data_IF_024129325866
#
_entry.id   IF_024129325866
#
_cell.length_a   1.000
_cell.length_b   1.000
_cell.length_c   1.000
_cell.angle_alpha   90.00
_cell.angle_beta   90.00
_cell.angle_gamma   90.00
#
_symmetry.space_group_name_H-M   'P 1'
#
loop_
_entity.id
_entity.type
_entity.pdbx_description
1 polymer ?
#
# COMPACT_ATOMS: atom_id res chain seq x y z
N UNK A 1 -2.61 4.61 21.35
CA UNK A 1 -2.26 5.51 20.94
C UNK A 1 -2.14 5.59 19.21
N UNK A 2 -3.20 6.18 18.56
CA UNK A 2 -3.24 6.27 17.09
C UNK A 2 -1.97 6.08 16.52
N UNK A 3 -1.42 5.16 15.86
CA UNK A 3 -0.26 4.73 15.23
C UNK A 3 -0.42 4.95 13.84
N UNK A 4 -1.47 5.80 12.80
CA UNK A 4 -1.41 5.74 11.51
C UNK A 4 -1.26 7.76 11.57
N UNK A 5 -0.12 7.73 11.09
CA UNK A 5 0.53 9.47 10.54
C UNK A 5 -0.14 10.03 9.65
N UNK A 6 -0.10 9.73 8.45
CA UNK A 6 -0.38 10.13 7.07
C UNK A 6 -0.64 8.99 5.96
N UNK A 7 -1.53 9.09 5.33
CA UNK A 7 -2.01 8.40 3.84
C UNK A 7 -1.45 9.55 2.82
N UNK A 8 -0.77 9.41 1.86
CA UNK A 8 -0.78 10.40 0.94
C UNK A 8 -0.47 9.78 -0.65
N UNK A 9 -1.65 9.75 -1.63
CA UNK A 9 -2.05 9.36 -2.53
C UNK A 9 -1.20 10.47 -3.71
N UNK A 10 -0.07 9.03 -4.25
CA UNK A 10 0.69 10.22 -5.81
C UNK A 10 0.44 9.16 -6.75
N UNK A 11 2.11 9.46 -7.93
CA UNK A 11 1.43 8.49 -9.13
C UNK A 11 0.72 9.08 -9.96
N UNK A 12 0.27 8.14 -10.54
CA UNK A 12 -0.56 8.71 -12.31
C UNK A 12 -1.72 9.44 -11.32
N UNK A 13 -2.51 9.16 -10.57
CA UNK A 13 -3.35 9.56 -10.33
C UNK A 13 -3.58 11.20 -10.14
N UNK A 14 -2.16 11.66 -9.73
CA UNK A 14 -1.62 13.01 -9.33
C UNK A 14 -1.28 13.30 -10.54
N UNK A 15 -0.22 12.92 -10.93
CA UNK A 15 0.65 13.36 -11.54
C UNK A 15 0.44 13.48 -13.45
N UNK A 16 -0.69 12.27 -13.95
CA UNK A 16 -0.05 12.11 -15.25
C UNK A 16 -1.92 11.54 -15.89
N UNK A 17 -3.09 11.71 -14.83
CA UNK A 17 -4.29 11.39 -14.91
C UNK A 17 -4.35 9.94 -14.68
N UNK A 18 -5.09 9.26 -14.17
CA UNK A 18 -5.36 7.81 -14.60
C UNK A 18 -6.06 7.23 -15.86
N UNK A 19 -5.33 5.68 -16.28
CA UNK A 19 -5.28 4.87 -17.18
C UNK A 19 -6.45 4.14 -17.21
N UNK A 20 -6.60 3.31 -17.91
CA UNK A 20 -7.90 2.10 -17.89
C UNK A 20 -6.83 1.17 -17.11
N UNK A 21 -5.56 0.56 -16.88
CA UNK A 21 -4.77 0.17 -16.57
C UNK A 21 -4.19 0.56 -15.46
N UNK A 22 -4.39 1.94 -15.08
CA UNK A 22 -3.54 2.45 -13.62
C UNK A 22 -3.90 2.12 -12.40
N UNK A 23 -3.30 1.89 -11.27
CA UNK A 23 -3.47 1.51 -10.07
C UNK A 23 -3.86 3.09 -8.94
N UNK A 24 -3.88 2.50 -7.93
CA UNK A 24 -4.21 3.80 -7.09
C UNK A 24 -2.89 3.54 -6.12
N UNK A 25 -2.02 4.61 -6.11
CA UNK A 25 -0.87 4.22 -5.28
C UNK A 25 -0.83 5.32 -3.90
N UNK A 26 -0.66 4.33 -3.02
CA UNK A 26 -0.76 5.04 -1.78
C UNK A 26 0.43 4.80 -0.79
N UNK A 27 0.62 5.96 -0.43
CA UNK A 27 2.12 6.00 0.49
C UNK A 27 1.52 6.01 2.18
N UNK A 28 1.49 5.14 2.66
CA UNK A 28 1.14 5.24 4.26
C UNK A 28 2.30 5.43 5.21
N UNK A 29 2.55 6.35 6.47
CA UNK A 29 3.28 6.76 7.54
C UNK A 29 2.73 6.11 8.94
N UNK A 30 3.13 5.26 9.62
CA UNK A 30 2.95 4.75 10.96
C UNK A 30 4.13 5.44 11.73
N UNK A 31 3.99 5.31 12.63
CA UNK A 31 4.52 5.57 14.16
C UNK A 31 5.50 4.07 14.85
N UNK A 32 5.18 3.21 13.90
CA UNK A 32 5.01 1.95 14.93
C UNK A 32 4.91 0.64 14.31
N UNK A 33 5.78 -0.11 13.89
CA UNK A 33 5.27 -1.43 13.22
C UNK A 33 4.21 -2.25 13.22
N UNK A 34 3.79 -2.49 12.42
CA UNK A 34 2.58 -3.44 12.63
C UNK A 34 2.84 -4.70 13.31
N UNK A 35 2.02 -5.25 13.95
CA UNK A 35 1.40 -6.54 14.66
C UNK A 35 1.00 -7.83 13.74
N UNK A 36 1.67 -8.58 13.86
CA UNK A 36 1.05 -9.50 13.00
C UNK A 36 -0.48 -9.92 12.35
N UNK A 37 -1.36 -9.34 13.93
CA UNK A 37 -2.84 -9.22 13.65
C UNK A 37 -3.25 -8.49 12.71
N UNK A 38 -2.68 -6.92 12.98
CA UNK A 38 -2.87 -5.97 12.21
C UNK A 38 -2.40 -6.23 10.95
N UNK A 39 -1.01 -6.77 10.70
CA UNK A 39 -0.68 -6.32 9.43
C UNK A 39 -1.92 -7.82 8.23
N UNK A 40 -2.30 -8.78 9.11
CA UNK A 40 -2.90 -9.78 8.68
C UNK A 40 -4.37 -9.38 7.95
N UNK A 41 -4.95 -8.90 9.02
CA UNK A 41 -6.29 -7.77 8.59
C UNK A 41 -6.23 -7.23 7.60
N UNK A 42 -5.10 -6.15 7.94
CA UNK A 42 -4.60 -4.88 6.85
C UNK A 42 -4.80 -5.41 5.29
N UNK A 43 -3.90 -6.75 5.32
CA UNK A 43 -3.63 -7.57 3.70
C UNK A 43 -5.18 -7.99 3.50
N UNK A 44 -5.89 -8.56 4.42
CA UNK A 44 -6.90 -9.20 3.76
C UNK A 44 -7.96 -8.34 3.11
N UNK A 45 -8.36 -7.31 4.30
CA UNK A 45 -9.13 -5.69 3.79
C UNK A 45 -8.51 -5.49 2.61
N UNK A 46 -7.70 -5.58 2.11
CA UNK A 46 -6.51 -4.80 0.69
C UNK A 46 -6.84 -6.11 -0.17
N UNK A 47 -6.97 -7.08 -0.20
CA UNK A 47 -7.17 -8.11 -1.24
C UNK A 47 -8.80 -8.16 -1.21
N UNK A 48 -9.67 -7.50 -0.73
CA UNK A 48 -11.19 -7.11 -0.75
C UNK A 48 -11.22 -6.15 -1.71
N UNK A 49 -10.42 -5.13 -1.44
CA UNK A 49 -10.92 -4.07 -2.24
C UNK A 49 -10.21 -3.48 -3.99
N UNK A 50 -8.88 -4.44 -3.35
CA UNK A 50 -8.27 -4.31 -5.04
C UNK A 50 -8.77 -5.55 -6.08
N UNK A 51 -8.07 -5.18 -7.22
CA UNK A 51 -8.26 -6.47 -8.18
C UNK A 51 -7.32 -5.88 -9.11
N UNK A 52 -6.63 -7.26 -10.17
CA UNK A 52 -5.65 -6.96 -11.48
C UNK A 52 -5.81 -5.70 -11.99
N UNK A 53 -5.30 -5.34 -12.86
CA UNK A 53 -5.58 -4.02 -13.97
C UNK A 53 -6.13 -4.89 -14.91
N UNK A 54 -7.84 -4.26 -15.07
CA UNK A 54 -8.91 -4.55 -16.02
C UNK A 54 -9.41 -5.69 -15.54
N UNK A 55 -9.11 -6.20 -14.37
CA UNK A 55 -10.40 -7.89 -14.21
C UNK A 55 -11.56 -6.96 -13.51
N UNK A 56 -12.05 -5.59 -13.07
CA UNK A 56 -13.15 -5.35 -12.76
C UNK A 56 -13.33 -3.89 -13.19
N UNK A 57 -14.49 -3.78 -13.46
CA UNK A 57 -15.11 -2.36 -13.93
C UNK A 57 -15.15 -1.35 -12.89
N UNK A 58 -15.33 -1.75 -11.51
CA UNK A 58 -15.57 -1.06 -10.94
C UNK A 58 -14.03 -1.14 -9.60
N UNK A 59 -13.24 -2.10 -9.65
CA UNK A 59 -12.26 -1.69 -8.31
C UNK A 59 -11.22 -1.84 -9.01
N UNK A 60 -10.11 -0.83 -8.85
CA UNK A 60 -8.81 -0.57 -9.69
C UNK A 60 -7.82 -1.66 -8.70
N UNK A 61 -7.01 -1.67 -9.32
CA UNK A 61 -5.51 -2.45 -8.85
C UNK A 61 -5.22 -1.30 -7.90
N UNK A 62 -4.87 -1.37 -6.79
CA UNK A 62 -4.64 -0.63 -5.52
C UNK A 62 -2.72 -1.27 -4.81
N UNK A 63 -2.17 0.08 -5.06
CA UNK A 63 -0.55 -0.03 -4.64
C UNK A 63 -0.71 0.35 -2.79
N UNK A 64 -0.19 -0.42 -1.87
CA UNK A 64 -0.15 0.38 -0.48
C UNK A 64 1.56 -0.19 -0.65
N UNK A 65 2.33 0.74 0.06
CA UNK A 65 3.59 0.82 1.08
C UNK A 65 3.54 1.16 1.70
N UNK A 66 4.13 0.97 3.28
CA UNK A 66 3.88 1.46 4.57
C UNK A 66 5.22 1.43 4.83
N UNK A 67 5.33 2.96 5.45
CA UNK A 67 6.88 2.82 6.00
C UNK A 67 6.85 3.66 8.00
N UNK A 68 7.93 3.13 8.71
CA UNK A 68 7.73 3.62 9.69
C UNK A 68 8.67 4.88 9.63
N UNK A 69 7.85 5.43 10.19
CA UNK A 69 8.58 7.08 10.33
C UNK A 69 9.89 7.55 10.76
N UNK A 70 10.25 6.68 11.99
CA UNK A 70 11.27 6.33 12.68
C UNK A 70 12.22 6.02 11.92
N UNK A 71 11.99 4.79 10.93
CA UNK A 71 12.57 3.89 10.06
C UNK A 71 13.01 4.97 8.43
N UNK A 72 12.60 6.07 8.74
CA UNK A 72 12.66 6.92 7.22
C UNK A 72 13.71 8.42 8.23
N UNK A 73 13.36 8.46 9.17
CA UNK A 73 13.79 9.80 9.74
C UNK A 73 14.82 10.01 10.66
N UNK A 74 15.97 9.83 10.84
CA UNK A 74 16.84 10.74 9.46
C UNK A 74 16.88 9.52 8.33
N UNK A 75 17.15 10.10 7.12
CA UNK A 75 17.29 9.43 6.00
C UNK A 75 18.94 8.43 5.98
N UNK A 76 18.11 7.42 5.59
CA UNK A 76 19.07 6.43 5.29
C UNK A 76 18.87 5.36 3.99
N UNK A 77 19.79 5.00 3.18
CA UNK A 77 19.83 4.07 2.40
C UNK A 77 20.19 2.80 2.46
N UNK A 78 19.50 1.45 1.82
CA UNK A 78 17.95 1.72 1.28
C UNK A 78 17.11 2.18 2.42
N UNK A 79 15.84 2.59 1.50
CA UNK A 79 15.14 2.81 2.42
C UNK A 79 14.15 1.41 2.79
N UNK A 80 13.80 1.30 4.35
CA UNK A 80 13.20 0.30 4.74
C UNK A 80 11.30 0.58 4.82
N UNK A 81 10.79 -0.56 3.85
CA UNK A 81 9.50 -0.29 4.04
C UNK A 81 9.06 -1.83 4.88
N UNK A 82 7.63 -1.17 5.81
CA UNK A 82 7.18 -1.90 7.26
C UNK A 82 6.16 -3.23 6.11
N UNK A 83 5.56 -2.48 5.11
CA UNK A 83 4.98 -3.60 4.28
C UNK A 83 4.72 -3.14 2.88
N UNK A 84 5.07 -3.81 2.14
CA UNK A 84 4.40 -3.68 0.59
C UNK A 84 2.97 -4.77 0.20
N UNK A 85 2.52 -4.02 -0.29
CA UNK A 85 0.73 -4.37 -1.12
C UNK A 85 1.07 -4.29 -2.86
N UNK A 86 0.73 -5.15 -3.17
CA UNK A 86 0.09 -4.54 -4.97
C UNK A 86 -0.36 -6.17 -5.34
N UNK A 87 -0.89 -6.37 -6.41
CA UNK A 87 -1.75 -7.18 -7.00
C UNK A 87 -0.96 -7.96 -8.09
N UNK A 88 0.46 -7.98 -8.12
CA UNK A 88 1.50 -8.76 -8.37
C UNK A 88 1.83 -9.71 -7.41
N UNK A 89 1.75 -9.48 -5.64
CA UNK A 89 1.99 -10.68 -5.24
C UNK A 89 0.82 -11.00 -4.45
N UNK A 90 -0.56 -11.03 -5.24
CA UNK A 90 -1.74 -11.54 -4.69
C UNK A 90 -1.66 -13.11 -4.99
N UNK A 91 -0.64 -14.04 -5.97
CA UNK A 91 -0.62 -15.42 -5.82
C UNK A 91 -0.15 -15.93 -4.15
N UNK A 92 1.00 -14.96 -3.82
CA UNK A 92 1.83 -15.39 -2.54
C UNK A 92 1.37 -14.98 -1.21
N UNK A 93 0.39 -13.98 -1.70
CA UNK A 93 -0.54 -13.51 -0.34
C UNK A 93 -1.48 -14.87 -0.10
N UNK A 94 -1.90 -15.35 -1.08
CA UNK A 94 -2.91 -16.28 -0.83
C UNK A 94 -2.55 -17.67 -0.84
N UNK A 95 -1.22 -17.99 -0.81
CA UNK A 95 -0.79 -19.59 -1.05
C UNK A 95 -0.37 -20.11 0.71
#
# INVERSE_FOLDING_TARGET
EPTLLAVHLYGSAVDGGLKPHSDIDLLVTVTVRLDETTRRALINDLLETSASPGESEILRAVEVTIVVHDDIIPWRYPAKRELQFGEWQRNDILA
#
